data_IF_839357451339
#
_entry.id   IF_839357451339
#
_cell.length_a   1.000
_cell.length_b   1.000
_cell.length_c   1.000
_cell.angle_alpha   90.00
_cell.angle_beta   90.00
_cell.angle_gamma   90.00
#
_symmetry.space_group_name_H-M   'P 1'
#
loop_
_entity.id
_entity.type
_entity.pdbx_description
1 polymer ?
#
# COMPACT_ATOMS: atom_id res chain seq x y z
N UNK A 1 -0.87 -42.40 -47.18
CA UNK A 1 -0.19 -41.95 -46.05
C UNK A 1 1.30 -41.38 -46.53
N UNK A 2 1.69 -41.48 -47.62
CA UNK A 2 2.85 -40.42 -48.37
C UNK A 2 2.38 -38.55 -47.70
N UNK A 3 1.07 -38.41 -47.92
CA UNK A 3 0.54 -36.95 -48.03
C UNK A 3 0.73 -36.26 -46.44
N UNK A 4 0.38 -37.10 -45.31
CA UNK A 4 0.13 -36.84 -44.34
C UNK A 4 1.64 -36.67 -43.33
N UNK A 5 2.76 -36.72 -43.75
CA UNK A 5 4.32 -36.43 -43.32
C UNK A 5 4.57 -34.50 -43.44
N UNK A 6 4.46 -34.38 -44.49
CA UNK A 6 4.66 -33.00 -44.49
C UNK A 6 3.92 -32.34 -43.66
N UNK A 7 2.69 -32.46 -43.53
CA UNK A 7 1.51 -31.40 -42.63
C UNK A 7 1.84 -32.03 -41.05
N UNK A 8 2.53 -32.92 -40.49
CA UNK A 8 2.70 -33.04 -39.47
C UNK A 8 4.31 -32.14 -39.10
N UNK A 9 4.98 -32.05 -40.16
CA UNK A 9 6.31 -31.35 -40.01
C UNK A 9 6.17 -29.92 -40.06
N UNK A 10 5.03 -29.36 -40.53
CA UNK A 10 4.47 -27.89 -40.46
C UNK A 10 3.92 -27.79 -39.08
N UNK A 11 3.24 -28.42 -38.41
CA UNK A 11 2.62 -28.82 -37.24
C UNK A 11 3.78 -28.23 -36.33
N UNK A 12 4.83 -29.15 -36.15
CA UNK A 12 6.18 -29.17 -35.25
C UNK A 12 6.80 -27.90 -35.42
N UNK A 13 7.11 -27.20 -36.60
CA UNK A 13 7.78 -25.82 -37.09
C UNK A 13 7.25 -24.67 -35.89
N UNK A 14 5.33 -25.11 -35.90
CA UNK A 14 4.56 -23.55 -35.38
C UNK A 14 5.76 -24.06 -34.12
N UNK A 15 5.56 -25.14 -33.04
CA UNK A 15 5.77 -25.33 -31.51
C UNK A 15 7.24 -24.71 -31.06
N UNK A 16 7.78 -24.02 -32.06
CA UNK A 16 9.63 -23.83 -31.95
C UNK A 16 9.17 -22.15 -31.98
N UNK A 17 8.33 -21.64 -32.59
CA UNK A 17 7.76 -19.81 -32.17
C UNK A 17 7.85 -19.54 -30.60
N UNK A 18 8.91 -18.97 -30.16
CA UNK A 18 8.95 -18.24 -29.21
C UNK A 18 8.36 -17.13 -29.35
N UNK A 19 7.21 -16.75 -28.87
CA UNK A 19 6.99 -14.96 -29.49
C UNK A 19 8.09 -14.06 -28.87
N UNK A 20 8.73 -13.45 -29.41
CA UNK A 20 9.58 -12.14 -29.25
C UNK A 20 9.00 -11.28 -28.32
N UNK A 21 9.43 -10.97 -27.24
CA UNK A 21 8.87 -10.06 -26.41
C UNK A 21 8.84 -8.74 -27.19
N UNK A 22 7.50 -8.37 -27.11
CA UNK A 22 6.90 -7.49 -27.94
C UNK A 22 7.36 -5.92 -27.77
N UNK A 23 7.64 -5.45 -26.38
CA UNK A 23 8.02 -4.31 -26.32
C UNK A 23 9.67 -4.11 -26.07
N UNK A 24 11.14 -3.44 -26.82
CA UNK A 24 11.85 -3.28 -26.46
C UNK A 24 11.93 -3.11 -24.80
N UNK A 25 13.11 -3.56 -23.81
CA UNK A 25 13.49 -2.69 -22.82
C UNK A 25 14.09 -1.94 -23.05
N UNK A 26 13.53 -0.46 -23.14
CA UNK A 26 14.07 1.23 -22.92
C UNK A 26 14.95 0.77 -21.92
N UNK A 27 15.85 1.07 -21.80
CA UNK A 27 17.04 1.64 -21.03
C UNK A 27 18.61 1.01 -20.85
N UNK A 28 19.59 0.97 -20.76
CA UNK A 28 20.99 0.15 -20.48
C UNK A 28 20.20 -0.78 -19.53
N UNK A 29 20.50 -2.17 -19.85
CA UNK A 29 20.88 -2.85 -18.48
C UNK A 29 21.80 -2.39 -17.52
N UNK A 30 21.28 -2.51 -16.09
CA UNK A 30 22.42 -2.14 -15.18
C UNK A 30 23.49 -3.58 -14.96
N UNK A 31 24.29 -3.21 -15.37
CA UNK A 31 25.15 -3.97 -15.38
C UNK A 31 26.29 -4.11 -13.67
N UNK A 32 25.66 -3.32 -12.81
CA UNK A 32 26.59 -3.60 -11.24
C UNK A 32 25.89 -4.30 -10.88
N UNK A 33 26.83 -5.41 -10.03
CA UNK A 33 26.33 -6.58 -9.23
C UNK A 33 25.62 -6.11 -8.38
N UNK A 34 24.63 -6.81 -8.02
CA UNK A 34 23.56 -6.66 -7.21
C UNK A 34 23.64 -7.52 -5.68
N UNK A 35 25.04 -8.20 -5.57
CA UNK A 35 25.09 -9.00 -4.79
C UNK A 35 26.26 -8.37 -4.14
N UNK A 36 25.45 -8.56 -2.11
CA UNK A 36 26.48 -7.89 -1.14
C UNK A 36 26.45 -8.49 -0.04
N UNK A 37 27.67 -8.65 0.57
CA UNK A 37 27.75 -9.27 1.85
C UNK A 37 28.40 -8.50 2.86
N UNK A 38 27.49 -8.35 3.60
CA UNK A 38 28.03 -7.40 4.74
C UNK A 38 28.46 -8.37 6.12
N UNK A 39 29.70 -8.32 6.36
CA UNK A 39 30.39 -9.41 7.47
C UNK A 39 30.63 -8.24 8.20
N UNK A 40 30.96 -9.25 9.72
CA UNK A 40 31.54 -8.73 10.90
C UNK A 40 30.53 -7.76 11.90
N UNK A 41 29.24 -7.87 11.67
CA UNK A 41 28.24 -6.56 12.07
C UNK A 41 27.43 -8.31 13.28
N UNK A 42 27.05 -7.42 13.85
CA UNK A 42 26.26 -7.88 15.52
C UNK A 42 24.79 -7.96 14.40
N UNK A 43 24.31 -8.67 14.00
CA UNK A 43 22.74 -9.09 12.95
C UNK A 43 21.59 -9.43 13.94
N UNK A 44 20.93 -8.39 14.68
CA UNK A 44 19.71 -8.35 15.01
C UNK A 44 18.51 -8.99 14.52
N UNK A 45 18.12 -10.32 14.90
CA UNK A 45 17.27 -10.95 14.00
C UNK A 45 15.76 -10.54 14.82
N UNK A 46 15.64 -10.58 15.96
CA UNK A 46 14.23 -10.25 16.81
C UNK A 46 14.51 -9.77 18.08
N UNK A 47 13.79 -9.15 18.75
CA UNK A 47 14.20 -8.86 20.34
C UNK A 47 14.65 -10.03 21.13
N UNK A 48 15.74 -9.56 21.72
CA UNK A 48 16.61 -10.70 22.36
C UNK A 48 17.31 -12.04 21.76
N UNK A 49 17.74 -11.50 20.63
CA UNK A 49 18.16 -12.76 19.41
C UNK A 49 19.09 -12.01 18.42
N UNK A 50 20.37 -12.14 18.47
CA UNK A 50 21.51 -11.91 17.58
C UNK A 50 22.40 -12.65 17.78
N UNK A 51 23.13 -12.13 16.04
CA UNK A 51 24.05 -13.09 15.76
C UNK A 51 25.22 -12.10 15.88
N UNK A 52 26.60 -12.66 17.07
CA UNK A 52 27.46 -11.97 16.83
C UNK A 52 28.53 -12.50 15.87
N UNK A 53 29.02 -11.33 15.04
CA UNK A 53 30.06 -11.55 13.96
C UNK A 53 29.10 -11.75 12.18
N UNK A 54 28.59 -11.52 12.74
CA UNK A 54 27.28 -12.38 11.86
C UNK A 54 28.05 -12.15 10.53
N UNK A 55 27.20 -12.83 9.14
CA UNK A 55 27.64 -12.28 7.88
C UNK A 55 25.62 -12.54 6.86
N UNK A 56 25.59 -11.35 6.23
CA UNK A 56 24.39 -10.98 5.50
C UNK A 56 24.51 -11.30 4.23
N UNK A 57 24.13 -11.72 3.35
CA UNK A 57 24.38 -12.08 2.27
C UNK A 57 23.09 -11.09 1.13
N UNK A 58 23.18 -10.53 0.46
CA UNK A 58 21.39 -9.33 0.04
C UNK A 58 22.16 -10.11 -1.69
N UNK A 59 21.25 -10.27 -2.17
CA UNK A 59 21.02 -10.87 -3.76
C UNK A 59 19.98 -10.19 -4.12
N UNK A 60 20.40 -8.88 -5.34
CA UNK A 60 19.07 -8.38 -5.82
C UNK A 60 18.54 -7.22 -4.80
N UNK A 61 17.22 -7.75 -4.62
CA UNK A 61 16.09 -7.47 -3.54
C UNK A 61 15.74 -8.27 -2.14
N UNK A 62 16.72 -9.40 -2.42
CA UNK A 62 16.34 -10.40 -1.40
C UNK A 62 17.70 -10.94 -0.40
N UNK A 63 17.22 -10.91 0.86
CA UNK A 63 18.32 -11.29 1.71
C UNK A 63 18.22 -13.13 1.51
N UNK A 64 19.61 -13.15 1.42
CA UNK A 64 19.81 -14.94 0.81
C UNK A 64 20.19 -15.38 1.83
N UNK A 65 21.09 -14.95 2.49
CA UNK A 65 21.03 -15.91 4.01
C UNK A 65 21.94 -15.14 5.03
N UNK A 66 21.51 -15.37 6.33
CA UNK A 66 21.97 -14.53 7.89
C UNK A 66 22.41 -15.52 9.04
N UNK A 67 24.02 -15.95 8.93
CA UNK A 67 24.62 -16.71 9.29
C UNK A 67 25.63 -16.16 10.25
N UNK A 68 26.25 -16.59 11.35
CA UNK A 68 27.28 -16.73 11.77
C UNK A 68 28.55 -17.05 11.23
N UNK A 69 28.93 -18.28 10.55
CA UNK A 69 30.02 -18.95 10.08
C UNK A 69 29.50 -18.84 8.55
N UNK A 70 28.72 -17.83 7.69
CA UNK A 70 28.46 -18.09 6.28
C UNK A 70 29.64 -17.66 5.47
N UNK A 71 30.19 -18.46 4.87
CA UNK A 71 31.27 -18.22 4.05
C UNK A 71 30.80 -17.50 2.60
N UNK A 72 31.20 -16.37 2.36
CA UNK A 72 31.06 -15.36 0.96
C UNK A 72 31.37 -15.92 -0.15
N UNK A 73 30.08 -16.22 -0.77
CA UNK A 73 30.53 -16.77 -2.27
C UNK A 73 30.96 -15.74 -3.01
N UNK A 74 31.62 -16.15 -3.96
CA UNK A 74 32.22 -15.40 -5.14
C UNK A 74 31.15 -14.81 -5.80
N UNK A 75 31.56 -13.66 -6.32
CA UNK A 75 30.90 -12.51 -6.81
C UNK A 75 30.30 -11.68 -6.08
N UNK A 76 30.41 -11.73 -4.72
CA UNK A 76 29.94 -11.05 -3.77
C UNK A 76 30.63 -9.68 -3.43
N UNK A 77 29.97 -8.34 -3.35
CA UNK A 77 30.75 -7.54 -2.76
C UNK A 77 30.64 -7.01 -1.18
N UNK A 78 32.20 -7.44 -0.79
CA UNK A 78 32.22 -7.42 0.52
C UNK A 78 32.56 -6.59 1.82
N UNK A 79 31.41 -6.09 2.37
CA UNK A 79 31.51 -4.92 3.17
C UNK A 79 31.82 -5.29 4.69
N UNK A 80 32.88 -5.07 4.86
CA UNK A 80 33.38 -5.07 6.71
C UNK A 80 32.04 -3.72 7.39
N UNK A 81 31.65 -4.68 8.69
CA UNK A 81 30.84 -3.69 9.46
C UNK A 81 31.17 -3.85 10.49
N UNK A 82 32.44 -4.16 11.10
CA UNK A 82 32.59 -4.23 12.42
C UNK A 82 32.66 -3.50 13.21
N UNK A 83 31.99 -3.97 14.42
CA UNK A 83 31.25 -2.93 15.30
C UNK A 83 30.17 -2.37 15.17
N UNK A 84 29.63 -2.70 14.43
CA UNK A 84 28.52 -2.14 13.95
C UNK A 84 27.07 -3.26 13.98
N UNK A 85 25.98 -2.75 14.19
CA UNK A 85 24.78 -3.47 14.23
C UNK A 85 23.55 -3.66 12.93
N UNK A 86 23.55 -4.45 12.63
CA UNK A 86 22.13 -4.63 11.24
C UNK A 86 21.07 -4.50 12.19
N UNK A 87 20.04 -4.34 11.99
CA UNK A 87 18.78 -4.59 12.34
C UNK A 87 17.58 -3.99 11.33
N UNK A 88 16.34 -5.13 11.47
CA UNK A 88 15.29 -5.02 10.87
C UNK A 88 15.21 -3.53 10.52
N UNK A 89 14.49 -2.61 9.41
CA UNK A 89 13.95 -1.66 9.49
C UNK A 89 12.62 -1.60 9.64
N UNK A 90 12.15 -0.56 10.48
CA UNK A 90 10.84 -0.31 10.67
C UNK A 90 10.28 0.29 9.73
N UNK A 91 8.86 -0.35 9.84
CA UNK A 91 7.73 -0.25 9.39
C UNK A 91 6.72 0.41 9.64
N UNK A 92 6.57 1.85 8.81
CA UNK A 92 5.11 2.77 9.47
C UNK A 92 3.57 2.12 9.23
N UNK A 93 2.93 1.90 9.95
CA UNK A 93 1.52 1.69 8.84
C UNK A 93 0.86 2.51 9.22
N UNK A 94 1.04 3.88 9.56
CA UNK A 94 0.45 5.16 8.78
C UNK A 94 0.90 5.92 8.58
N UNK A 95 1.19 6.54 7.55
CA UNK A 95 2.05 7.64 7.21
C UNK A 95 1.11 8.31 5.93
N UNK A 96 1.19 9.39 5.67
CA UNK A 96 1.18 10.80 4.41
C UNK A 96 2.47 11.08 3.57
N UNK A 97 3.44 10.28 3.70
CA UNK A 97 4.44 10.04 2.99
C UNK A 97 4.28 10.08 1.43
N UNK A 98 4.56 10.83 0.74
CA UNK A 98 4.28 10.92 -0.80
C UNK A 98 2.47 10.98 -1.09
N UNK A 99 1.61 11.27 -0.43
CA UNK A 99 0.51 11.69 -1.05
C UNK A 99 0.10 12.74 -0.68
N UNK A 100 -1.06 13.74 -1.18
CA UNK A 100 -1.44 14.70 -0.68
C UNK A 100 -2.47 15.17 0.36
N UNK A 101 -1.23 16.06 0.63
CA UNK A 101 -2.51 16.59 2.08
C UNK A 101 -3.92 17.22 2.44
N UNK A 102 -4.81 16.50 3.17
CA UNK A 102 -6.00 16.91 3.54
C UNK A 102 -5.95 18.44 3.60
N UNK A 103 -6.83 19.31 2.10
CA UNK A 103 -7.24 20.78 2.74
C UNK A 103 -8.55 20.53 3.41
N UNK A 104 -8.16 21.01 4.76
CA UNK A 104 -9.56 21.06 5.18
C UNK A 104 -10.20 21.96 5.13
N UNK A 105 -11.32 21.91 4.06
CA UNK A 105 -12.42 23.13 3.86
C UNK A 105 -12.77 23.97 5.20
N UNK A 106 -12.37 24.64 5.77
CA UNK A 106 -12.91 25.78 7.12
C UNK A 106 -13.71 26.37 6.35
N UNK A 107 -14.60 26.56 5.68
CA UNK A 107 -15.91 27.59 5.29
C UNK A 107 -16.57 28.30 6.52
N UNK A 108 -16.06 29.43 6.77
CA UNK A 108 -16.36 30.85 7.47
C UNK A 108 -18.19 31.37 6.43
N UNK A 109 -18.69 31.12 7.73
CA UNK A 109 -19.80 31.36 7.44
C UNK A 109 -21.41 30.46 7.19
N UNK A 110 -22.26 30.87 6.86
CA UNK A 110 -23.76 30.37 6.75
C UNK A 110 -24.09 29.66 5.00
N UNK A 111 -23.05 28.47 5.30
CA UNK A 111 -23.16 28.08 3.69
C UNK A 111 -23.73 27.25 3.66
N UNK A 112 -24.98 27.54 2.64
CA UNK A 112 -25.73 26.39 1.83
C UNK A 112 -25.91 25.11 2.57
N UNK A 113 -27.24 24.39 3.04
CA UNK A 113 -27.26 23.03 3.00
C UNK A 113 -26.87 21.98 1.73
N UNK A 114 -25.48 21.45 2.25
CA UNK A 114 -25.55 20.22 0.83
C UNK A 114 -25.63 18.90 1.07
N UNK A 115 -27.24 18.42 0.82
CA UNK A 115 -27.77 17.10 1.03
C UNK A 115 -26.96 16.19 0.73
N UNK A 116 -26.77 16.06 -0.38
CA UNK A 116 -25.91 14.69 -1.50
C UNK A 116 -24.49 15.36 -2.09
N UNK A 117 -24.27 14.16 -2.39
CA UNK A 117 -22.46 14.75 -3.16
C UNK A 117 -23.35 15.67 -4.85
N UNK A 118 -21.78 16.16 -4.52
CA UNK A 118 -22.01 17.27 -6.12
C UNK A 118 -21.13 16.58 -7.02
N UNK A 119 -20.28 15.61 -6.98
CA UNK A 119 -19.94 14.83 -7.60
C UNK A 119 -20.39 14.31 -8.75
N UNK A 120 -20.14 14.33 -9.79
CA UNK A 120 -20.94 13.70 -11.35
C UNK A 120 -20.49 12.67 -11.12
N UNK A 121 -21.24 11.28 -11.60
CA UNK A 121 -20.71 10.17 -11.15
C UNK A 121 -21.36 8.81 -10.78
N UNK A 122 -21.07 7.67 -10.74
CA UNK A 122 -21.79 6.47 -9.70
C UNK A 122 -21.00 6.41 -8.66
N UNK A 123 -21.15 7.63 -7.67
CA UNK A 123 -20.34 7.80 -6.36
C UNK A 123 -21.43 8.06 -5.31
N UNK A 124 -21.16 6.95 -4.31
CA UNK A 124 -21.85 7.32 -3.00
C UNK A 124 -22.55 8.73 -2.98
N UNK A 125 -23.69 8.83 -2.34
CA UNK A 125 -24.38 10.20 -1.81
C UNK A 125 -23.50 11.33 -1.09
N UNK A 126 -22.89 10.63 0.07
CA UNK A 126 -22.37 11.21 0.97
C UNK A 126 -20.48 11.31 0.60
N UNK A 127 -20.29 12.93 0.61
CA UNK A 127 -18.80 12.79 0.04
C UNK A 127 -17.69 12.50 1.44
N UNK A 128 -17.98 12.55 2.70
CA UNK A 128 -17.33 11.57 3.65
C UNK A 128 -17.11 10.32 3.33
N UNK A 129 -17.91 9.61 2.71
CA UNK A 129 -17.54 8.13 2.05
C UNK A 129 -16.95 8.11 0.87
N UNK A 130 -15.85 7.72 0.65
CA UNK A 130 -14.93 7.91 -0.30
C UNK A 130 -14.02 6.69 -0.17
N UNK A 131 -14.66 5.40 -0.73
CA UNK A 131 -13.44 4.07 -0.38
C UNK A 131 -12.96 3.56 -1.57
N UNK A 132 -13.62 4.58 -3.07
CA UNK A 132 -12.78 4.58 -4.58
C UNK A 132 -11.51 4.92 -4.31
N UNK A 133 -11.17 5.92 -3.16
CA UNK A 133 -9.96 6.24 -3.63
C UNK A 133 -8.92 5.63 -2.63
N UNK A 134 -7.73 5.30 -3.77
CA UNK A 134 -6.76 4.75 -3.26
C UNK A 134 -5.18 5.43 -3.65
N UNK A 135 -4.39 5.24 -2.60
CA UNK A 135 -3.33 6.12 -2.47
C UNK A 135 -2.23 5.98 -3.32
N UNK A 136 -2.10 4.48 -4.15
CA UNK A 136 -1.49 4.26 -4.63
C UNK A 136 -1.66 5.35 -6.39
N UNK A 137 -2.47 5.51 -6.42
CA UNK A 137 -2.78 6.26 -7.47
C UNK A 137 -2.80 8.36 -7.61
N UNK A 138 -2.59 8.39 -6.10
CA UNK A 138 -1.62 9.55 -5.30
C UNK A 138 -0.52 9.83 -5.39
N UNK A 139 0.23 8.57 -5.17
CA UNK A 139 1.07 8.49 -4.55
C UNK A 139 2.71 9.05 -5.57
N UNK A 140 3.45 10.20 -4.93
CA UNK A 140 4.63 10.37 -5.40
C UNK A 140 5.61 10.57 -4.70
N UNK A 141 6.63 9.72 -4.89
CA UNK A 141 8.05 10.21 -3.91
C UNK A 141 8.83 11.26 -3.54
N UNK A 142 8.83 11.66 -2.36
CA UNK A 142 9.87 12.69 -2.25
C UNK A 142 11.27 11.89 -1.78
N UNK A 143 11.94 12.64 -1.68
CA UNK A 143 13.85 12.21 -1.69
C UNK A 143 14.32 12.87 -0.77
N UNK A 144 13.58 13.72 -0.27
CA UNK A 144 13.85 14.47 1.41
C UNK A 144 13.32 14.34 2.10
N UNK A 145 11.87 13.70 2.11
CA UNK A 145 11.64 13.18 3.00
C UNK A 145 11.72 11.63 3.77
N UNK A 146 11.85 10.87 2.11
CA UNK A 146 12.30 9.50 2.55
C UNK A 146 13.75 9.28 2.83
N UNK A 147 14.50 10.43 2.95
CA UNK A 147 15.99 10.50 3.29
C UNK A 147 15.54 10.47 5.38
N UNK A 148 14.96 11.67 5.58
CA UNK A 148 14.57 11.53 6.75
C UNK A 148 13.80 10.76 7.72
N UNK A 149 12.92 9.61 7.11
CA UNK A 149 12.20 8.29 7.31
C UNK A 149 13.37 7.57 7.34
N UNK A 150 14.59 7.35 6.65
CA UNK A 150 15.59 6.41 6.82
C UNK A 150 16.15 6.61 7.93
N UNK A 151 17.06 7.80 8.20
CA UNK A 151 17.86 8.30 9.31
C UNK A 151 17.10 7.57 10.56
N UNK A 152 15.74 7.71 11.15
CA UNK A 152 15.29 7.25 12.14
C UNK A 152 14.98 5.60 11.94
N UNK A 153 14.85 5.21 10.72
CA UNK A 153 14.65 3.80 10.85
C UNK A 153 14.33 3.04 9.84
N UNK A 154 13.13 3.83 9.71
CA UNK A 154 12.02 3.35 8.61
C UNK A 154 12.61 2.90 7.21
N UNK A 155 12.22 1.68 6.54
CA UNK A 155 12.67 1.25 5.43
C UNK A 155 11.11 1.07 4.39
N UNK A 156 10.04 1.08 5.14
CA UNK A 156 8.74 1.18 4.54
C UNK A 156 8.12 2.02 4.89
N UNK A 157 6.83 2.28 4.41
CA UNK A 157 5.68 3.41 5.04
C UNK A 157 4.36 2.74 4.22
N UNK A 158 3.33 2.54 4.83
CA UNK A 158 2.10 2.74 4.81
C UNK A 158 1.30 4.19 4.35
N UNK A 159 1.56 4.23 3.47
CA UNK A 159 0.98 5.77 2.61
C UNK A 159 -0.31 5.91 2.45
N UNK A 160 -1.10 6.70 3.15
CA UNK A 160 -2.66 6.60 3.00
C UNK A 160 -2.84 8.30 2.74
N UNK A 161 -3.99 8.50 2.50
CA UNK A 161 -4.80 9.78 2.12
C UNK A 161 -5.83 10.02 3.38
N UNK A 162 -5.21 10.70 4.17
CA UNK A 162 -5.98 11.00 5.28
C UNK A 162 -7.54 12.41 5.36
N UNK A 163 -8.23 11.39 4.64
CA UNK A 163 -9.61 12.29 4.25
C UNK A 163 -10.84 11.52 4.10
N UNK A 164 -11.75 12.26 5.15
CA UNK A 164 -13.14 11.17 4.91
C UNK A 164 -13.19 10.45 6.54
N UNK A 165 -14.42 9.74 6.20
CA UNK A 165 -14.67 8.21 7.18
C UNK A 165 -14.18 7.29 6.61
N UNK A 166 -14.08 7.07 5.68
CA UNK A 166 -13.96 5.62 4.57
C UNK A 166 -13.23 6.73 3.69
N UNK A 167 -11.60 6.17 3.95
CA UNK A 167 -11.03 6.83 2.90
C UNK A 167 -10.32 6.34 2.08
N UNK A 168 -10.63 4.65 2.01
CA UNK A 168 -10.18 4.13 0.40
C UNK A 168 -8.92 3.37 1.18
N UNK A 169 -8.26 2.80 -0.10
CA UNK A 169 -6.70 1.73 0.12
C UNK A 169 -6.06 2.68 0.62
N UNK A 170 -4.97 2.31 1.80
CA UNK A 170 -3.23 2.47 1.54
C UNK A 170 -2.59 1.92 0.29
N UNK A 171 -1.46 2.47 0.36
CA UNK A 171 -0.31 1.59 -0.59
C UNK A 171 0.72 1.20 0.63
N UNK A 172 1.54 0.35 0.07
CA UNK A 172 2.73 0.10 0.74
C UNK A 172 4.11 0.49 -0.42
N UNK A 173 5.11 1.28 0.52
CA UNK A 173 5.79 1.89 -0.43
C UNK A 173 7.48 2.03 0.22
N UNK A 174 7.97 1.56 -0.65
CA UNK A 174 9.48 1.58 0.29
C UNK A 174 10.41 3.42 -0.17
N UNK A 175 11.30 3.46 1.07
CA UNK A 175 11.58 5.02 0.84
C UNK A 175 12.66 5.44 -0.17
N UNK A 176 12.38 4.89 -1.40
CA UNK A 176 13.52 5.49 -2.53
C UNK A 176 13.27 6.44 -3.13
N UNK A 177 12.76 7.22 -2.75
CA UNK A 177 12.26 8.44 -2.85
C UNK A 177 12.58 9.22 -4.35
N UNK A 178 12.79 8.53 -5.07
CA UNK A 178 12.65 8.04 -6.78
C UNK A 178 11.81 7.08 -8.10
N UNK A 179 11.10 6.82 -8.72
CA UNK A 179 10.58 6.01 -9.60
C UNK A 179 9.60 5.50 -8.64
N UNK A 180 8.65 6.20 -9.11
CA UNK A 180 7.34 5.57 -8.28
C UNK A 180 6.57 4.43 -8.04
N UNK A 181 6.56 3.88 -9.62
CA UNK A 181 6.51 2.28 -9.70
C UNK A 181 6.88 1.89 -9.08
N UNK A 182 8.47 1.96 -9.13
CA UNK A 182 9.41 0.87 -7.85
C UNK A 182 9.36 0.44 -6.63
N UNK A 183 8.80 2.31 -6.35
CA UNK A 183 8.66 2.68 -5.09
C UNK A 183 7.55 1.21 -4.42
N UNK A 184 6.54 0.86 -5.04
CA UNK A 184 5.42 0.51 -4.60
C UNK A 184 5.65 -0.72 -4.40
N UNK A 185 5.48 -1.62 -2.81
CA UNK A 185 5.66 -3.24 -2.92
C UNK A 185 4.10 -3.61 -2.76
N UNK A 186 3.32 -2.93 -2.63
CA UNK A 186 1.87 -3.15 -2.41
C UNK A 186 0.86 -2.00 -2.56
N UNK A 187 -0.19 -2.48 -3.82
CA UNK A 187 -0.52 -1.04 -4.13
C UNK A 187 -1.88 -0.98 -3.15
N UNK A 188 -2.63 -2.02 -2.41
CA UNK A 188 -3.72 -1.93 -1.85
C UNK A 188 -3.44 -2.48 -0.24
N UNK A 189 -3.25 -2.60 1.17
CA UNK A 189 -2.55 -3.09 2.02
C UNK A 189 -3.47 -3.58 3.04
N UNK A 190 -4.38 -2.25 2.80
CA UNK A 190 -5.53 -2.08 3.69
C UNK A 190 -6.40 -1.02 3.82
N UNK A 191 -7.71 -1.69 4.41
CA UNK A 191 -9.15 -0.20 4.31
C UNK A 191 -8.72 0.53 5.35
N UNK A 192 -9.04 2.33 5.07
CA UNK A 192 -8.63 3.06 6.04
C UNK A 192 -10.08 4.20 6.33
N UNK A 193 -9.94 4.16 7.76
CA UNK A 193 -11.10 4.80 8.54
C UNK A 193 -10.92 5.45 9.66
N UNK A 194 -12.05 6.66 9.88
CA UNK A 194 -12.09 7.73 10.78
C UNK A 194 -13.38 8.16 11.21
N UNK A 195 -13.08 9.04 12.37
CA UNK A 195 -15.11 9.64 12.45
C UNK A 195 -14.72 10.79 11.70
N UNK A 196 -13.94 11.46 11.50
CA UNK A 196 -13.82 12.78 10.94
C UNK A 196 -14.37 13.08 9.41
N UNK A 197 -14.75 13.72 8.75
CA UNK A 197 -15.33 14.07 7.97
C UNK A 197 -14.65 14.68 6.34
N UNK A 198 -13.49 15.13 7.23
CA UNK A 198 -12.23 15.74 6.61
C UNK A 198 -13.06 16.65 5.46
N UNK A 199 -12.35 16.74 4.40
CA UNK A 199 -12.50 18.22 2.82
C UNK A 199 -14.21 18.16 2.72
N UNK A 200 -15.11 16.64 3.02
CA UNK A 200 -16.29 16.44 2.66
C UNK A 200 -17.37 17.95 2.76
N UNK A 201 -18.07 18.35 1.45
CA UNK A 201 -18.79 19.52 1.63
C UNK A 201 -20.05 19.01 2.16
N UNK A 202 -20.60 17.75 1.46
CA UNK A 202 -22.32 17.33 2.60
C UNK A 202 -22.11 18.05 3.95
N UNK A 203 -22.99 18.14 4.13
CA UNK A 203 -23.82 18.92 5.68
C UNK A 203 -23.52 18.12 7.15
N UNK A 204 -24.21 16.79 5.85
CA UNK A 204 -23.97 15.85 6.82
C UNK A 204 -22.48 14.33 7.04
N UNK A 205 -22.13 14.18 7.86
CA UNK A 205 -22.18 14.38 9.23
C UNK A 205 -21.85 15.74 9.83
N UNK A 206 -22.44 16.01 11.19
CA UNK A 206 -22.26 17.41 11.56
C UNK A 206 -21.72 16.87 13.18
N UNK A 207 -21.71 15.59 13.41
CA UNK A 207 -21.17 15.24 14.74
C UNK A 207 -20.75 13.91 14.57
N UNK A 208 -20.02 13.11 15.78
CA UNK A 208 -19.81 12.09 16.13
C UNK A 208 -20.73 11.02 15.97
N UNK A 209 -21.59 11.24 16.59
CA UNK A 209 -22.80 9.99 16.44
C UNK A 209 -23.08 10.54 14.80
N UNK A 210 -23.30 11.20 14.64
CA UNK A 210 -23.74 11.39 12.74
C UNK A 210 -22.35 10.31 12.02
N UNK A 211 -21.30 10.81 12.54
CA UNK A 211 -20.28 10.13 11.59
C UNK A 211 -20.26 8.52 11.94
N UNK A 212 -20.31 7.95 13.02
CA UNK A 212 -20.93 6.51 13.60
C UNK A 212 -22.38 6.11 12.66
N UNK A 213 -23.11 7.06 12.46
CA UNK A 213 -24.39 6.21 11.89
C UNK A 213 -24.08 6.42 10.33
N UNK A 214 -23.24 7.05 9.83
CA UNK A 214 -23.12 7.24 8.56
C UNK A 214 -22.29 5.68 8.36
N UNK A 215 -21.22 6.10 8.94
CA UNK A 215 -20.12 4.54 8.47
C UNK A 215 -21.10 3.59 8.88
N UNK A 216 -22.03 3.11 9.48
CA UNK A 216 -22.70 2.01 9.88
C UNK A 216 -23.99 1.88 8.68
N UNK A 217 -24.65 2.92 8.26
CA UNK A 217 -25.45 2.37 7.50
C UNK A 217 -24.70 2.15 5.94
N UNK A 218 -23.47 2.81 5.72
CA UNK A 218 -22.85 2.29 4.68
C UNK A 218 -22.33 0.93 4.43
N UNK A 219 -21.98 -0.07 5.52
CA UNK A 219 -21.99 -1.18 5.41
C UNK A 219 -22.95 -2.05 5.64
N UNK A 220 -23.99 -1.56 6.20
CA UNK A 220 -25.77 -2.27 5.79
C UNK A 220 -25.97 -2.04 3.90
N UNK A 221 -25.82 -0.70 3.52
CA UNK A 221 -25.96 -0.16 2.18
C UNK A 221 -24.97 -1.00 1.16
N UNK A 222 -23.65 -1.48 1.62
CA UNK A 222 -22.81 -1.98 0.72
C UNK A 222 -22.66 -3.66 1.11
N UNK A 223 -23.45 -3.77 2.20
CA UNK A 223 -24.28 -5.32 2.51
C UNK A 223 -25.53 -5.74 1.29
N UNK A 224 -26.12 -5.11 1.29
CA UNK A 224 -27.16 -5.29 0.42
C UNK A 224 -27.03 -4.91 -1.06
N UNK A 225 -25.96 -3.84 -1.43
CA UNK A 225 -25.59 -3.33 -2.90
C UNK A 225 -24.45 -4.97 -3.40
N UNK A 226 -23.75 -5.56 -2.59
CA UNK A 226 -23.27 -7.44 -2.86
C UNK A 226 -24.43 -8.05 -3.37
N UNK A 227 -25.76 -7.94 -2.72
CA UNK A 227 -26.52 -8.59 -3.24
C UNK A 227 -27.38 -8.30 -4.52
N UNK A 228 -27.24 -7.40 -4.47
CA UNK A 228 -28.25 -6.71 -5.90
C UNK A 228 -27.29 -6.47 -7.02
N UNK A 229 -28.34 -6.68 -8.15
CA UNK A 229 -27.67 -6.79 -9.59
C UNK A 229 -28.33 -5.10 -10.20
N UNK A 230 -28.23 -4.32 -9.46
CA UNK A 230 -29.17 -3.17 -10.00
C UNK A 230 -28.02 -1.95 -10.39
N UNK A 231 -27.93 -0.82 -10.19
CA UNK A 231 -27.13 0.21 -10.70
C UNK A 231 -25.62 0.07 -9.90
N UNK A 232 -25.16 0.15 -11.07
CA UNK A 232 -23.54 0.67 -10.42
C UNK A 232 -23.35 1.69 -9.74
N UNK A 233 -22.44 1.21 -8.44
CA UNK A 233 -22.43 2.25 -7.22
C UNK A 233 -20.39 2.06 -6.92
N UNK A 234 -19.41 2.99 -7.62
CA UNK A 234 -18.32 2.52 -7.66
C UNK A 234 -17.37 2.70 -5.89
N UNK A 235 -18.33 3.70 -5.37
CA UNK A 235 -17.82 3.60 -3.12
C UNK A 235 -18.07 2.38 -3.09
N UNK A 236 -19.54 1.38 -3.05
CA UNK A 236 -20.03 0.69 -2.69
C UNK A 236 -19.47 -0.95 -3.52
N UNK A 237 -19.26 -0.49 -4.44
CA UNK A 237 -18.38 -1.46 -4.89
C UNK A 237 -16.17 -2.07 -3.66
N UNK A 238 -16.12 -0.43 -4.54
CA UNK A 238 -14.61 -0.26 -3.51
C UNK A 238 -14.78 -0.44 -2.10
N UNK A 239 -15.57 -0.10 -1.61
CA UNK A 239 -15.85 -0.52 0.10
C UNK A 239 -16.01 -2.24 0.17
N UNK A 240 -17.05 -2.69 -0.42
CA UNK A 240 -17.04 -4.53 -0.56
C UNK A 240 -15.51 -5.04 -0.75
N UNK A 241 -15.24 -4.87 -2.16
CA UNK A 241 -13.34 -4.71 -2.42
C UNK A 241 -12.30 -4.85 -0.96
N UNK A 242 -12.69 -4.11 -0.63
CA UNK A 242 -11.50 -3.73 0.44
C UNK A 242 -11.98 -4.24 1.73
N UNK A 243 -13.36 -4.76 2.13
CA UNK A 243 -13.41 -5.60 3.42
C UNK A 243 -12.81 -6.72 3.56
N UNK A 244 -12.29 -7.70 2.89
CA UNK A 244 -10.98 -8.47 2.68
C UNK A 244 -9.89 -8.26 3.27
N UNK A 245 -9.22 -7.17 2.94
CA UNK A 245 -7.86 -5.98 3.61
C UNK A 245 -8.27 -6.05 4.98
N UNK A 246 -7.00 -5.97 5.58
CA UNK A 246 -6.76 -5.50 7.19
C UNK A 246 -7.40 -3.93 7.07
N UNK A 247 -8.18 -3.98 8.01
CA UNK A 247 -9.05 -2.41 8.31
C UNK A 247 -8.42 -1.93 9.47
N UNK A 248 -7.82 -0.72 9.44
CA UNK A 248 -7.07 0.30 9.99
C UNK A 248 -8.24 1.58 10.36
N UNK A 249 -8.39 1.72 11.72
CA UNK A 249 -9.00 3.15 12.05
C UNK A 249 -8.31 3.82 13.17
N UNK A 250 -8.19 4.92 12.51
CA UNK A 250 -7.72 6.23 13.12
C UNK A 250 -8.79 6.89 14.10
N UNK A 251 -8.03 7.22 15.57
CA UNK A 251 -9.05 7.86 16.57
C UNK A 251 -7.75 8.75 17.19
N UNK A 252 -8.37 9.60 17.88
CA UNK A 252 -7.92 10.38 18.75
C UNK A 252 -8.02 10.71 20.45
N UNK A 253 -9.16 9.81 20.53
CA UNK A 253 -9.52 9.66 22.04
C UNK A 253 -9.86 7.96 22.05
N UNK A 254 -9.40 7.72 23.47
CA UNK A 254 -9.60 6.22 24.18
C UNK A 254 -11.21 6.01 24.03
N UNK A 255 -11.85 6.63 24.05
CA UNK A 255 -13.38 6.29 23.73
C UNK A 255 -14.19 5.83 22.58
N UNK A 256 -12.93 6.53 21.82
CA UNK A 256 -13.55 6.32 20.24
C UNK A 256 -12.62 5.10 19.64
N UNK A 257 -11.82 4.26 20.44
CA UNK A 257 -11.15 2.79 20.50
C UNK A 257 -12.07 1.93 20.53
N UNK A 258 -13.31 2.37 21.87
CA UNK A 258 -13.95 1.48 22.01
C UNK A 258 -15.49 1.84 21.10
N UNK A 259 -15.65 3.01 20.48
CA UNK A 259 -16.57 2.92 19.54
C UNK A 259 -16.35 2.43 17.99
N UNK A 260 -14.60 2.09 17.66
CA UNK A 260 -14.32 1.47 16.33
C UNK A 260 -14.49 -0.04 16.79
N UNK A 261 -14.25 -0.07 17.81
CA UNK A 261 -14.48 -1.58 17.98
C UNK A 261 -15.59 -1.92 18.30
N UNK A 262 -16.80 -1.45 18.82
CA UNK A 262 -17.79 -1.95 18.39
C UNK A 262 -18.56 -2.12 17.20
N UNK A 263 -18.16 -1.08 16.27
CA UNK A 263 -18.68 -1.37 14.71
C UNK A 263 -17.84 -2.37 13.89
N UNK A 264 -16.36 -2.61 14.26
CA UNK A 264 -15.86 -3.87 14.36
C UNK A 264 -16.22 -5.46 14.84
N UNK A 265 -17.12 -5.27 15.74
CA UNK A 265 -17.47 -6.28 16.30
C UNK A 265 -19.28 -6.33 15.22
N UNK A 266 -19.68 -5.32 14.89
CA UNK A 266 -20.67 -5.77 14.35
C UNK A 266 -20.48 -6.20 12.81
N UNK A 267 -20.32 -5.63 12.41
CA UNK A 267 -19.40 -5.73 10.98
C UNK A 267 -18.30 -6.48 10.39
#
# INVERSE_FOLDING_TARGET
MRKLLPFCFLILSFSLLKAQETFPVNGSHDKRPKKYAFVNATIVLKAGQSIEKGTLLVNDKLIEAVSGDQKVPSGYITINLEGKYIYPSLIDAFSTYGVPESKEGRSFGRAPQVLTSTKNGAYGWNEAIRPEIRAVDAFTGDVKEAEQLKKIGFGAVQAILEDGIARGSGTLVTLRGSDDNEAVLVADVGAHYSFDKGSAKTSYPSSLMGSIALLRQTYYDAQWYGQQKGEFNMSLEAFNKWQNLPQFFEVDDVLDVLRAHKIAKEF
#
